data_IF_754411567315
#
_entry.id   IF_754411567315
#
_cell.length_a   1.000
_cell.length_b   1.000
_cell.length_c   1.000
_cell.angle_alpha   90.00
_cell.angle_beta   90.00
_cell.angle_gamma   90.00
#
_symmetry.space_group_name_H-M   'P 1'
#
loop_
_entity.id
_entity.type
_entity.pdbx_description
1 polymer ?
#
# COMPACT_ATOMS: atom_id res chain seq x y z
N UNK A 1 21.19 -7.68 15.37
CA UNK A 1 21.28 -9.17 15.52
C UNK A 1 20.40 -8.86 16.81
N UNK A 2 19.01 -8.81 16.91
CA UNK A 2 18.22 -9.08 17.89
C UNK A 2 17.35 -9.94 17.85
N UNK A 3 16.91 -11.34 18.03
CA UNK A 3 15.41 -11.67 18.73
C UNK A 3 14.39 -11.35 17.61
N UNK A 4 14.00 -12.97 17.13
CA UNK A 4 12.49 -13.24 16.37
C UNK A 4 11.65 -13.52 18.04
N UNK A 5 10.83 -12.60 18.29
CA UNK A 5 10.03 -13.00 19.37
C UNK A 5 8.82 -13.95 18.84
N UNK A 6 9.14 -14.86 20.11
CA UNK A 6 8.43 -16.01 20.28
C UNK A 6 6.89 -15.97 20.26
N UNK A 7 6.58 -17.02 19.86
CA UNK A 7 4.69 -17.62 19.53
C UNK A 7 4.51 -17.33 21.29
N UNK A 8 3.81 -16.44 21.69
CA UNK A 8 2.77 -16.63 22.80
C UNK A 8 1.78 -17.70 22.73
N UNK A 9 2.17 -19.26 22.51
CA UNK A 9 1.12 -20.62 22.46
C UNK A 9 1.62 -20.39 23.92
N UNK A 10 1.01 -20.30 24.94
CA UNK A 10 1.74 -21.11 26.48
C UNK A 10 2.04 -22.62 26.75
N UNK A 11 3.28 -22.80 26.03
CA UNK A 11 3.53 -24.23 26.26
C UNK A 11 4.96 -24.23 27.40
N UNK A 12 4.38 -25.26 28.22
CA UNK A 12 6.10 -25.46 29.31
C UNK A 12 6.29 -26.08 28.23
N UNK A 13 7.95 -25.13 28.81
CA UNK A 13 9.38 -25.88 27.99
C UNK A 13 9.61 -27.30 28.15
N UNK A 14 9.57 -27.46 27.01
CA UNK A 14 10.47 -29.02 26.30
C UNK A 14 9.65 -30.44 26.10
N UNK A 15 7.67 -29.98 25.75
CA UNK A 15 7.04 -30.96 24.71
C UNK A 15 7.56 -30.66 23.30
N UNK A 16 8.08 -31.74 22.14
CA UNK A 16 7.94 -31.58 21.14
C UNK A 16 6.36 -31.53 20.67
N UNK A 17 6.04 -30.70 19.67
CA UNK A 17 4.96 -30.58 18.81
C UNK A 17 4.07 -32.13 18.75
N UNK A 18 3.39 -32.85 18.74
CA UNK A 18 2.40 -33.29 18.10
C UNK A 18 2.63 -33.79 16.64
N UNK A 19 2.68 -34.91 16.08
CA UNK A 19 2.32 -34.65 14.28
C UNK A 19 1.20 -33.90 13.92
N UNK A 20 0.27 -34.27 14.13
CA UNK A 20 -1.10 -33.44 14.63
C UNK A 20 -1.04 -32.02 14.71
N UNK A 21 -0.08 -31.02 15.26
CA UNK A 21 0.18 -30.24 15.31
C UNK A 21 1.27 -29.45 14.63
N UNK A 22 2.02 -30.30 13.70
CA UNK A 22 2.76 -29.80 13.15
C UNK A 22 2.24 -29.78 11.11
N UNK A 23 1.30 -30.85 11.13
CA UNK A 23 0.65 -30.78 10.44
C UNK A 23 -0.93 -29.38 10.15
N UNK A 24 -0.96 -28.83 11.41
CA UNK A 24 -2.30 -28.19 11.52
C UNK A 24 -1.54 -26.41 11.30
N UNK A 25 -0.03 -26.74 12.01
CA UNK A 25 0.46 -25.04 11.63
C UNK A 25 0.79 -25.42 10.20
N UNK A 26 1.22 -26.13 9.30
CA UNK A 26 1.81 -26.01 8.20
C UNK A 26 0.89 -25.86 7.11
N UNK A 27 -1.00 -26.33 7.51
CA UNK A 27 -2.01 -26.37 7.14
C UNK A 27 -2.82 -24.36 6.96
N UNK A 28 -2.12 -24.58 8.66
CA UNK A 28 -2.64 -22.66 8.36
C UNK A 28 -1.56 -21.62 8.34
N UNK A 29 -0.55 -22.10 7.35
CA UNK A 29 0.51 -21.26 7.11
C UNK A 29 0.14 -21.30 5.71
N UNK A 30 -0.23 -22.27 5.01
CA UNK A 30 -0.69 -22.32 3.54
C UNK A 30 -1.67 -22.42 3.63
N UNK A 31 -2.71 -21.79 4.35
CA UNK A 31 -4.24 -20.99 3.99
C UNK A 31 -4.47 -19.66 4.81
N UNK A 32 -3.16 -19.14 4.71
CA UNK A 32 -2.92 -17.36 5.44
C UNK A 32 -3.13 -16.63 4.26
N UNK A 33 -3.93 -15.47 4.51
CA UNK A 33 -4.16 -14.73 3.59
C UNK A 33 -2.60 -13.89 2.85
N UNK A 34 -2.27 -14.14 1.71
CA UNK A 34 -1.31 -13.39 0.88
C UNK A 34 -1.78 -12.30 0.87
N UNK A 35 -1.02 -11.32 1.60
CA UNK A 35 -1.44 -9.78 1.74
C UNK A 35 0.03 -9.06 0.90
N UNK A 36 -0.33 -8.15 -0.38
CA UNK A 36 0.87 -7.29 -0.75
C UNK A 36 0.43 -5.67 -0.76
N UNK A 37 1.50 -4.90 -0.22
CA UNK A 37 1.36 -3.96 -0.43
C UNK A 37 2.09 -3.35 -1.57
N UNK A 38 1.15 -2.70 -2.90
CA UNK A 38 2.31 -1.73 -3.47
C UNK A 38 1.92 -0.30 -3.39
N UNK A 39 3.21 0.55 -3.43
CA UNK A 39 3.05 1.65 -3.91
C UNK A 39 3.64 1.94 -4.79
N UNK A 40 3.05 2.99 -5.31
CA UNK A 40 3.32 3.71 -6.58
C UNK A 40 3.56 5.26 -6.64
N UNK A 41 4.63 5.85 -7.61
CA UNK A 41 4.91 6.85 -7.85
C UNK A 41 6.11 7.26 -6.55
N UNK A 42 6.47 8.63 -6.80
CA UNK A 42 7.00 9.09 -5.32
C UNK A 42 6.85 8.80 -4.14
N UNK A 43 5.39 9.14 -3.71
CA UNK A 43 5.36 9.32 -2.38
C UNK A 43 4.75 8.03 -2.03
N UNK A 44 4.21 7.19 -3.17
CA UNK A 44 4.14 5.59 -2.83
C UNK A 44 5.25 4.87 -2.71
N UNK A 45 6.50 4.98 -3.03
CA UNK A 45 7.50 4.00 -3.02
C UNK A 45 8.42 4.94 -1.43
N UNK A 46 7.96 5.96 -1.52
CA UNK A 46 8.37 6.25 -0.32
C UNK A 46 7.86 5.81 1.09
N UNK A 47 6.41 5.86 0.93
CA UNK A 47 5.68 4.95 1.97
C UNK A 47 5.80 3.25 2.02
N UNK A 48 6.45 2.32 0.95
CA UNK A 48 6.99 1.06 0.67
C UNK A 48 8.39 1.00 1.37
N UNK A 49 9.29 2.36 1.15
CA UNK A 49 10.59 2.47 1.94
C UNK A 49 10.43 2.36 3.73
N UNK A 50 9.53 3.30 3.91
CA UNK A 50 9.33 3.32 5.20
C UNK A 50 8.69 2.52 6.27
N UNK A 51 7.41 1.59 5.07
CA UNK A 51 7.00 0.20 5.77
C UNK A 51 8.05 -0.89 5.87
N UNK A 52 9.28 -0.69 5.23
CA UNK A 52 10.51 -1.79 5.22
C UNK A 52 10.94 -1.70 6.01
N UNK A 53 11.52 -0.37 6.31
CA UNK A 53 12.52 0.25 7.98
C UNK A 53 11.75 -0.36 9.12
N UNK A 54 10.14 0.16 9.07
CA UNK A 54 9.46 0.17 10.75
C UNK A 54 9.23 -1.58 10.83
N UNK A 55 9.22 -2.32 9.96
CA UNK A 55 9.07 -3.58 9.72
C UNK A 55 7.09 -3.67 9.80
N UNK A 56 6.78 -4.79 9.04
CA UNK A 56 4.93 -5.16 8.60
C UNK A 56 5.33 -6.45 8.77
N UNK A 57 4.09 -7.37 9.52
CA UNK A 57 4.43 -8.76 9.34
C UNK A 57 3.27 -9.38 8.44
N UNK A 58 3.77 -10.39 7.64
CA UNK A 58 2.76 -11.07 6.81
C UNK A 58 2.11 -10.51 5.85
N UNK A 59 3.49 -9.53 4.88
CA UNK A 59 2.97 -8.60 4.20
C UNK A 59 4.25 -8.99 2.73
N UNK A 60 4.11 -9.08 1.70
CA UNK A 60 5.05 -8.73 0.94
C UNK A 60 4.89 -7.00 0.21
N UNK A 61 6.15 -6.52 0.01
CA UNK A 61 6.09 -4.93 -0.08
C UNK A 61 6.69 -4.74 -1.52
N UNK A 62 6.04 -3.95 -2.32
CA UNK A 62 6.46 -3.57 -3.82
C UNK A 62 6.74 -2.50 -3.74
N UNK A 63 6.98 -1.57 -4.56
CA UNK A 63 7.47 -0.28 -4.73
C UNK A 63 7.70 -0.49 -6.69
N UNK A 64 6.39 0.53 -6.93
CA UNK A 64 6.34 0.74 -8.85
C UNK A 64 6.41 2.22 -8.93
N UNK A 65 7.18 2.12 -10.11
CA UNK A 65 7.81 3.76 -10.21
C UNK A 65 8.04 3.84 -12.00
N UNK A 66 7.76 4.96 -12.49
CA UNK A 66 8.24 5.36 -13.84
C UNK A 66 9.97 5.58 -13.43
N UNK A 67 10.17 6.38 -12.56
CA UNK A 67 11.70 6.66 -12.41
C UNK A 67 12.40 5.84 -12.11
N UNK A 68 13.35 5.33 -12.81
CA UNK A 68 14.22 4.63 -12.22
C UNK A 68 15.45 4.72 -10.88
N UNK A 69 15.57 5.97 -11.17
CA UNK A 69 16.87 6.44 -9.96
C UNK A 69 16.32 6.70 -8.87
N UNK A 70 14.51 7.26 -8.39
CA UNK A 70 14.00 7.15 -7.45
C UNK A 70 13.88 5.56 -6.95
N UNK A 71 13.48 4.92 -7.90
CA UNK A 71 13.43 3.22 -7.59
C UNK A 71 14.58 2.59 -7.07
N UNK A 72 15.50 3.06 -7.93
CA UNK A 72 17.08 2.13 -7.07
C UNK A 72 17.24 2.77 -5.79
N UNK A 73 16.99 3.74 -4.51
CA UNK A 73 16.92 3.96 -4.01
C UNK A 73 16.02 3.36 -2.87
N UNK A 74 14.86 3.30 -2.86
CA UNK A 74 13.54 2.61 -2.58
C UNK A 74 14.56 1.04 -1.58
N UNK A 75 13.84 0.69 -0.72
CA UNK A 75 14.45 -0.63 -0.26
C UNK A 75 12.85 -1.69 0.09
N UNK A 76 12.31 -2.16 -0.86
CA UNK A 76 10.84 -3.60 -0.52
C UNK A 76 11.57 -4.80 -1.28
N UNK A 77 10.68 -5.46 -1.04
CA UNK A 77 10.66 -7.11 -1.54
C UNK A 77 11.12 -7.62 -2.93
N UNK A 78 10.16 -6.63 -3.51
CA UNK A 78 10.01 -6.29 -4.93
C UNK A 78 9.65 -4.99 -5.46
N UNK A 79 10.29 -4.67 -6.81
CA UNK A 79 10.36 -3.30 -7.64
C UNK A 79 10.16 -3.50 -8.84
N UNK A 80 9.32 -2.71 -9.40
CA UNK A 80 8.75 -2.61 -10.65
C UNK A 80 8.95 -1.24 -11.78
N UNK A 81 9.33 -1.07 -12.12
CA UNK A 81 10.25 0.21 -13.14
C UNK A 81 8.84 -0.06 -14.08
N UNK A 82 8.13 0.95 -14.20
CA UNK A 82 6.85 1.04 -15.32
C UNK A 82 7.33 1.72 -16.62
N UNK A 83 6.43 1.10 -17.40
CA UNK A 83 7.20 1.91 -19.09
C UNK A 83 8.43 2.04 -19.36
N UNK A 84 9.30 1.19 -19.21
CA UNK A 84 10.19 0.65 -20.08
C UNK A 84 10.60 2.03 -21.40
N UNK A 85 9.41 1.72 -22.50
CA UNK A 85 10.08 2.43 -23.79
C UNK A 85 9.24 3.14 -23.12
N UNK A 86 8.18 3.93 -23.00
CA UNK A 86 7.27 5.34 -22.65
C UNK A 86 7.88 6.08 -22.05
N UNK A 87 8.55 6.05 -21.12
CA UNK A 87 9.48 7.24 -20.35
C UNK A 87 10.70 7.30 -19.93
N UNK A 88 11.26 6.04 -20.68
CA UNK A 88 12.98 5.38 -20.42
C UNK A 88 13.70 5.33 -18.81
N UNK A 89 12.47 5.31 -18.27
CA UNK A 89 13.31 5.40 -16.58
C UNK A 89 13.39 6.85 -16.48
N UNK A 90 12.83 7.95 -16.68
CA UNK A 90 12.94 9.42 -16.18
C UNK A 90 11.84 9.93 -15.60
N UNK A 91 10.71 9.15 -15.56
CA UNK A 91 9.69 9.70 -14.94
C UNK A 91 8.30 10.26 -15.79
N UNK A 92 7.05 10.13 -15.22
CA UNK A 92 6.22 10.50 -15.86
C UNK A 92 5.39 12.42 -15.94
N UNK A 93 7.12 12.78 -15.69
CA UNK A 93 6.98 14.58 -15.44
C UNK A 93 5.93 15.26 -14.92
N UNK A 94 5.28 14.87 -13.94
CA UNK A 94 3.89 14.95 -13.06
C UNK A 94 2.37 14.86 -14.26
N UNK A 95 2.69 13.87 -15.30
CA UNK A 95 1.49 14.00 -15.98
C UNK A 95 0.89 12.87 -15.95
N UNK A 96 -0.23 12.45 -15.03
CA UNK A 96 -0.73 11.42 -14.95
C UNK A 96 -1.27 10.27 -16.49
N UNK A 97 -1.55 11.09 -17.41
CA UNK A 97 -1.34 10.03 -18.57
C UNK A 97 -0.39 9.21 -19.17
N UNK A 98 0.98 10.08 -19.00
CA UNK A 98 2.18 9.12 -18.90
C UNK A 98 2.08 8.00 -17.46
N UNK A 99 1.55 8.22 -16.58
CA UNK A 99 1.64 7.28 -15.44
C UNK A 99 0.86 6.34 -16.30
N UNK A 100 -0.56 6.28 -16.42
CA UNK A 100 -1.22 5.70 -16.95
C UNK A 100 -0.91 5.11 -17.97
N UNK A 101 -0.18 5.50 -18.71
CA UNK A 101 0.39 4.68 -20.40
C UNK A 101 1.25 3.57 -19.38
N UNK A 102 2.44 4.27 -18.90
CA UNK A 102 3.24 3.38 -18.42
C UNK A 102 2.64 2.34 -17.61
N UNK A 103 1.79 2.13 -16.96
CA UNK A 103 1.59 1.01 -16.13
C UNK A 103 0.39 -0.10 -16.96
N UNK A 104 -0.56 0.71 -18.15
CA UNK A 104 -0.40 -0.35 -19.21
C UNK A 104 0.46 -0.82 -19.84
N UNK A 105 1.53 -0.14 -20.15
CA UNK A 105 2.45 -1.01 -20.61
C UNK A 105 3.43 -2.30 -20.10
N UNK A 106 3.07 -1.85 -18.56
CA UNK A 106 3.97 -3.14 -17.74
C UNK A 106 2.62 -3.58 -17.14
N UNK A 107 1.15 -3.98 -17.69
CA UNK A 107 0.37 -4.54 -17.39
C UNK A 107 0.66 -5.81 -17.00
N UNK A 108 1.42 -6.67 -18.03
CA UNK A 108 1.57 -8.18 -17.75
C UNK A 108 2.47 -8.31 -16.47
N UNK A 109 3.57 -7.28 -16.37
CA UNK A 109 4.28 -7.51 -15.29
C UNK A 109 4.03 -7.48 -13.74
N UNK A 110 2.13 -6.34 -13.94
CA UNK A 110 1.92 -6.25 -12.77
C UNK A 110 1.24 -7.60 -12.61
N UNK A 111 0.12 -7.91 -13.46
CA UNK A 111 -0.75 -9.61 -13.03
C UNK A 111 0.30 -10.11 -12.30
N UNK A 112 1.57 -10.57 -12.91
CA UNK A 112 2.34 -11.27 -12.22
C UNK A 112 2.76 -11.40 -10.88
N UNK A 113 2.55 -9.90 -10.69
CA UNK A 113 2.82 -9.31 -8.81
C UNK A 113 1.97 -9.87 -8.59
N UNK A 114 0.57 -9.74 -8.68
CA UNK A 114 -0.68 -10.07 -8.10
C UNK A 114 -1.25 -11.37 -8.10
N UNK A 115 -0.84 -12.40 -9.15
CA UNK A 115 -1.15 -13.94 -8.87
C UNK A 115 -1.10 -14.46 -7.47
N UNK A 116 -2.08 -15.06 -7.32
CA UNK A 116 -3.11 -15.71 -5.74
C UNK A 116 -2.85 -14.25 -5.00
N UNK A 117 -2.98 -13.63 -5.17
CA UNK A 117 -3.15 -12.59 -3.30
C UNK A 117 -4.17 -12.44 -3.48
N UNK A 118 -4.37 -12.32 -2.18
CA UNK A 118 -5.87 -12.28 -1.26
C UNK A 118 -6.20 -10.89 -1.34
N UNK A 119 -5.55 -10.36 -0.86
CA UNK A 119 -5.69 -8.68 -0.73
C UNK A 119 -4.58 -8.05 -1.17
N UNK A 120 -4.93 -6.79 -1.61
CA UNK A 120 -3.76 -5.44 -2.57
C UNK A 120 -4.10 -4.39 -1.58
N UNK A 121 -3.18 -4.08 -1.01
CA UNK A 121 -3.05 -2.15 -0.39
C UNK A 121 -2.30 -1.67 -1.15
N UNK A 122 -3.03 -0.49 -2.13
CA UNK A 122 -2.53 0.35 -2.67
C UNK A 122 -2.30 1.90 -2.35
N UNK A 123 -1.02 1.75 -2.47
CA UNK A 123 -0.47 3.67 -1.35
C UNK A 123 0.35 4.20 -2.72
N UNK A 124 -0.44 5.68 -2.62
CA UNK A 124 -0.27 6.29 -4.06
C UNK A 124 -0.17 8.25 -3.20
N UNK A 125 0.48 9.12 -3.11
CA UNK A 125 0.39 10.24 -3.05
C UNK A 125 -0.07 10.88 -4.97
N UNK A 126 -1.55 11.52 -4.82
CA UNK A 126 -1.93 11.67 -5.69
C UNK A 126 -1.58 13.47 -6.48
N UNK A 127 -1.76 13.50 -7.17
CA UNK A 127 -1.66 14.84 -8.18
C UNK A 127 0.03 14.85 -8.75
N UNK A 128 0.91 14.27 -8.99
CA UNK A 128 1.61 13.56 -9.32
C UNK A 128 1.44 13.21 -10.81
N UNK A 129 2.63 12.74 -11.58
CA UNK A 129 2.14 11.53 -12.66
C UNK A 129 1.84 10.41 -12.53
N UNK A 130 2.92 9.80 -12.05
CA UNK A 130 3.35 8.21 -12.13
C UNK A 130 2.18 7.53 -11.21
N UNK A 131 2.12 8.15 -10.00
CA UNK A 131 0.76 7.62 -8.64
C UNK A 131 -0.69 7.68 -8.97
N UNK A 132 -0.34 9.31 -9.70
CA UNK A 132 -2.21 9.09 -9.66
C UNK A 132 -2.62 8.72 -11.46
N UNK A 133 -1.62 8.26 -12.22
CA UNK A 133 -2.24 7.79 -13.55
C UNK A 133 -2.05 5.60 -13.15
N UNK A 134 -1.65 5.56 -12.44
CA UNK A 134 -1.31 4.01 -12.16
C UNK A 134 -1.67 3.27 -11.33
N UNK A 135 -2.13 4.31 -10.26
CA UNK A 135 -3.25 3.53 -9.25
C UNK A 135 -4.43 2.88 -9.56
N UNK A 136 -4.89 3.37 -10.29
CA UNK A 136 -6.12 2.67 -11.08
C UNK A 136 -5.97 1.65 -11.89
N UNK A 137 -5.20 1.79 -12.59
CA UNK A 137 -4.57 0.33 -13.44
C UNK A 137 -3.77 -0.68 -12.34
N UNK A 138 -3.49 -0.48 -11.53
CA UNK A 138 -2.88 -1.56 -10.68
C UNK A 138 -4.82 -1.97 -10.19
N UNK A 139 -5.11 -1.66 -9.30
CA UNK A 139 -6.43 -1.69 -8.45
C UNK A 139 -7.81 -2.48 -9.87
N UNK A 140 -7.48 -2.16 -10.51
CA UNK A 140 -8.47 -3.25 -11.84
C UNK A 140 -7.66 -4.29 -11.95
N UNK A 141 -6.25 -4.24 -12.30
CA UNK A 141 -5.62 -5.60 -12.53
C UNK A 141 -5.75 -6.38 -11.41
N UNK A 142 -5.77 -5.57 -10.26
CA UNK A 142 -6.06 -6.63 -8.51
C UNK A 142 -7.13 -7.30 -8.42
N UNK A 143 -8.13 -6.52 -8.95
CA UNK A 143 -9.89 -6.92 -8.71
C UNK A 143 -10.29 -8.46 -9.35
N UNK A 144 -9.27 -7.90 -10.88
CA UNK A 144 -9.25 -9.06 -12.40
C UNK A 144 -8.82 -10.09 -11.63
N UNK A 145 -7.57 -10.14 -10.95
CA UNK A 145 -7.01 -11.21 -10.37
C UNK A 145 -7.67 -11.83 -9.23
N UNK A 146 -8.70 -11.03 -9.09
CA UNK A 146 -9.99 -12.03 -7.76
C UNK A 146 -9.25 -10.95 -6.12
N UNK A 147 -8.11 -9.79 -6.27
CA UNK A 147 -7.80 -9.78 -4.92
C UNK A 147 -9.21 -8.73 -4.12
N UNK A 148 -9.06 -8.46 -3.15
CA UNK A 148 -9.89 -7.59 -2.58
C UNK A 148 -8.73 -6.52 -2.42
N UNK A 149 -9.23 -4.99 -3.20
CA UNK A 149 -8.24 -3.65 -3.20
C UNK A 149 -9.06 -2.77 -2.33
N UNK A 150 -7.55 -2.27 -1.34
CA UNK A 150 -8.01 -0.95 -0.42
C UNK A 150 -6.83 -0.13 -1.05
N UNK A 151 -7.17 1.24 -1.39
CA UNK A 151 -6.61 2.15 -2.03
C UNK A 151 -6.43 3.12 -0.51
N UNK A 152 -5.13 3.30 -0.58
CA UNK A 152 -5.30 4.52 1.00
C UNK A 152 -3.98 5.33 0.06
N UNK A 153 -4.32 6.59 -0.30
CA UNK A 153 -4.04 7.43 -1.13
C UNK A 153 -4.01 8.90 0.03
N UNK A 154 -2.49 10.10 -0.62
CA UNK A 154 -2.70 11.38 0.25
C UNK A 154 -3.07 12.45 -0.84
N UNK A 155 -4.27 13.10 -0.79
CA UNK A 155 -4.27 14.73 -1.74
C UNK A 155 -3.32 15.53 -1.59
N UNK A 156 -2.67 16.68 -2.44
CA UNK A 156 -1.69 17.38 -2.14
C UNK A 156 -2.13 18.21 -1.64
N UNK A 157 -0.74 18.97 -0.96
CA UNK A 157 -1.34 19.77 0.06
C UNK A 157 -1.76 20.98 -1.38
N UNK A 158 -2.89 22.41 -0.71
CA UNK A 158 -2.97 23.59 -1.45
C UNK A 158 -1.79 24.24 -2.17
N UNK A 159 -0.45 24.57 -1.12
CA UNK A 159 0.72 25.37 -1.45
C UNK A 159 1.33 24.53 -2.88
N UNK A 160 1.15 23.30 -3.11
CA UNK A 160 1.80 22.39 -4.17
C UNK A 160 1.04 23.09 -5.60
N UNK A 161 -0.38 23.81 -5.83
CA UNK A 161 -1.24 24.41 -6.28
C UNK A 161 -1.77 23.27 -7.34
N UNK A 162 -2.67 24.48 -7.72
CA UNK A 162 -3.79 23.86 -8.44
C UNK A 162 -4.13 22.60 -8.95
N UNK A 163 -2.56 22.81 -10.30
CA UNK A 163 -2.90 21.82 -11.27
C UNK A 163 -2.45 20.39 -10.37
N UNK A 164 -1.83 20.49 -9.63
CA UNK A 164 -1.65 19.05 -8.57
C UNK A 164 -3.21 18.77 -8.10
N UNK A 165 -4.16 19.49 -7.40
CA UNK A 165 -5.24 19.38 -6.75
C UNK A 165 -6.46 18.32 -8.03
N UNK A 166 -6.31 19.40 -9.62
CA UNK A 166 -7.27 18.63 -10.57
C UNK A 166 -6.75 17.51 -10.72
N UNK A 167 -5.35 17.19 -10.77
CA UNK A 167 -4.50 15.89 -11.28
C UNK A 167 -5.28 14.93 -10.18
N UNK A 168 -5.15 14.78 -8.68
CA UNK A 168 -4.89 14.45 -7.89
C UNK A 168 -7.24 13.99 -7.57
N UNK A 169 -7.74 15.21 -7.93
CA UNK A 169 -9.28 14.57 -8.35
C UNK A 169 -9.42 13.71 -9.08
N UNK A 170 -8.73 13.71 -10.75
CA UNK A 170 -9.24 12.81 -11.73
C UNK A 170 -8.61 11.97 -11.17
N UNK A 171 -7.64 11.47 -10.77
CA UNK A 171 -7.23 10.08 -10.58
C UNK A 171 -8.07 9.42 -9.36
N UNK A 172 -8.44 10.34 -8.43
CA UNK A 172 -8.81 9.62 -7.25
C UNK A 172 -10.50 9.32 -7.79
N UNK A 173 -11.12 9.53 -9.18
CA UNK A 173 -12.06 9.46 -9.55
C UNK A 173 -12.05 8.31 -10.18
N UNK A 174 -10.89 7.70 -10.75
CA UNK A 174 -10.73 6.83 -11.53
C UNK A 174 -9.94 5.73 -10.80
N UNK A 175 -9.93 5.52 -9.49
CA UNK A 175 -9.16 5.12 -8.45
C UNK A 175 -10.47 4.24 -7.95
N UNK A 176 -11.51 5.28 -7.28
CA UNK A 176 -12.54 4.72 -6.45
C UNK A 176 -13.40 3.96 -7.32
N UNK A 177 -13.62 3.79 -8.87
CA UNK A 177 -14.33 2.77 -9.64
C UNK A 177 -13.84 1.41 -9.56
N UNK A 178 -12.03 1.16 -9.30
CA UNK A 178 -11.57 0.09 -9.81
C UNK A 178 -11.33 -0.25 -7.91
N UNK A 179 -10.94 0.21 -6.86
CA UNK A 179 -11.02 0.14 -6.17
C UNK A 179 -12.19 -0.42 -4.95
N UNK A 180 -12.01 -1.42 -4.17
CA UNK A 180 -13.35 -2.12 -3.30
C UNK A 180 -13.23 -1.19 -2.21
N UNK A 181 -12.64 -0.34 -1.59
CA UNK A 181 -12.43 0.23 -0.50
C UNK A 181 -11.38 1.49 -1.10
N UNK A 182 -11.59 3.21 -1.12
CA UNK A 182 -10.66 3.72 -0.97
C UNK A 182 -10.84 5.15 -0.04
N UNK A 183 -9.15 5.25 0.73
CA UNK A 183 -9.16 5.96 1.84
C UNK A 183 -8.21 7.40 1.06
N UNK A 184 -8.88 8.02 1.56
CA UNK A 184 -8.35 9.59 1.04
C UNK A 184 -7.74 10.17 2.39
N UNK A 185 -6.79 10.49 2.67
CA UNK A 185 -5.87 11.56 3.28
C UNK A 185 -5.84 12.63 2.98
N UNK A 186 -5.98 13.89 3.41
CA UNK A 186 -5.90 15.05 2.99
C UNK A 186 -4.49 15.88 3.63
N UNK A 187 -3.62 15.44 2.84
CA UNK A 187 -2.23 16.64 3.20
C UNK A 187 -2.83 18.13 4.05
N UNK A 188 -3.49 18.81 3.50
CA UNK A 188 -4.00 20.18 3.95
C UNK A 188 -4.09 19.82 5.50
N UNK A 189 -5.25 18.51 5.46
CA UNK A 189 -5.29 18.10 7.03
C UNK A 189 -4.12 17.85 7.88
N UNK A 190 -2.99 17.69 7.87
CA UNK A 190 -1.96 16.92 8.30
C UNK A 190 -1.48 18.55 8.96
N UNK A 191 -1.09 19.54 8.24
CA UNK A 191 -0.84 21.07 8.80
C UNK A 191 -1.59 21.69 9.74
N UNK A 192 -2.90 21.21 10.22
CA UNK A 192 -3.24 21.23 11.61
C UNK A 192 -2.46 21.03 12.57
N UNK A 193 -2.17 19.63 12.80
CA UNK A 193 -1.31 19.00 13.82
C UNK A 193 0.09 19.42 13.51
N UNK A 194 0.58 19.83 12.45
CA UNK A 194 1.97 20.53 12.33
C UNK A 194 2.19 21.87 11.48
N UNK A 195 1.64 22.90 12.63
CA UNK A 195 1.02 24.14 11.54
C UNK A 195 2.65 25.32 10.92
N UNK A 196 3.88 24.65 11.88
CA UNK A 196 5.02 25.65 11.42
C UNK A 196 6.19 24.46 10.36
N UNK A 197 5.40 23.13 10.08
CA UNK A 197 6.58 22.55 9.72
C UNK A 197 7.03 23.08 8.03
N UNK A 198 8.43 23.22 7.63
CA UNK A 198 8.37 23.46 6.02
C UNK A 198 7.80 22.12 5.08
N UNK A 199 7.90 22.63 4.01
CA UNK A 199 7.29 22.09 3.22
C UNK A 199 7.77 20.58 3.07
N UNK A 200 8.72 20.00 2.91
CA UNK A 200 9.67 18.58 2.80
C UNK A 200 9.75 18.08 4.17
N UNK A 201 9.48 18.65 5.02
CA UNK A 201 9.31 17.85 6.47
C UNK A 201 7.70 17.47 6.76
N UNK A 202 6.62 18.33 6.06
CA UNK A 202 5.54 17.88 5.96
C UNK A 202 5.36 16.86 5.31
N UNK A 203 5.87 16.97 3.86
CA UNK A 203 5.89 15.11 3.04
C UNK A 203 6.27 13.92 3.86
N UNK A 204 7.67 14.34 4.66
CA UNK A 204 7.73 13.54 5.48
C UNK A 204 6.82 12.80 6.41
N UNK A 205 5.95 13.71 6.99
CA UNK A 205 5.03 13.48 7.98
C UNK A 205 3.71 12.52 7.17
N UNK A 206 3.25 13.31 6.29
CA UNK A 206 2.70 12.07 5.12
C UNK A 206 2.92 10.80 5.00
N UNK A 207 3.94 10.48 4.62
CA UNK A 207 4.40 9.50 4.46
C UNK A 207 4.22 8.75 5.06
N UNK A 208 4.93 9.24 6.56
CA UNK A 208 4.61 8.40 7.81
C UNK A 208 2.80 8.10 8.11
N UNK A 209 2.12 8.74 8.02
CA UNK A 209 0.98 9.11 8.27
C UNK A 209 0.45 7.76 7.33
N UNK A 210 0.43 7.44 6.03
CA UNK A 210 0.24 6.55 5.09
C UNK A 210 0.74 5.41 5.56
N UNK A 211 2.23 5.38 5.58
CA UNK A 211 2.73 3.84 6.12
C UNK A 211 1.83 3.44 7.78
N UNK A 212 1.59 4.35 8.53
CA UNK A 212 1.03 3.86 9.54
C UNK A 212 -0.16 2.96 9.42
N UNK A 213 -1.08 3.87 8.70
CA UNK A 213 -2.40 4.25 8.06
C UNK A 213 -2.63 2.51 7.84
N UNK A 214 -1.56 2.23 6.33
CA UNK A 214 -1.48 0.69 5.85
C UNK A 214 -1.05 -0.30 7.04
N UNK A 215 -0.05 -0.20 7.90
CA UNK A 215 0.22 -1.51 8.59
C UNK A 215 -0.52 -1.30 9.47
N UNK A 216 -1.66 -0.47 10.18
CA UNK A 216 -2.88 -0.41 11.12
C UNK A 216 -3.40 -1.36 10.52
N UNK A 217 -4.38 -1.27 9.28
CA UNK A 217 -5.08 -2.44 8.58
C UNK A 217 -4.29 -3.37 8.50
N UNK A 218 -3.32 -3.89 8.17
CA UNK A 218 -2.29 -5.11 7.59
C UNK A 218 -2.33 -5.72 8.88
N UNK A 219 -1.65 -4.77 10.12
CA UNK A 219 -1.58 -6.10 10.98
C UNK A 219 -2.63 -6.22 12.01
N UNK A 220 -3.79 -5.60 11.86
CA UNK A 220 -5.07 -5.98 12.46
C UNK A 220 -5.68 -7.45 11.81
N UNK A 221 -5.10 -7.51 10.54
CA UNK A 221 -5.16 -8.78 9.87
C UNK A 221 -4.08 -10.12 9.97
N UNK A 222 -2.68 -9.58 10.24
CA UNK A 222 -1.70 -10.34 10.31
C UNK A 222 -1.30 -11.19 11.45
N UNK A 223 -1.52 -10.17 12.29
CA UNK A 223 -1.17 -10.58 13.99
C UNK A 223 -2.08 -10.44 14.45
N UNK A 224 -2.58 -11.89 15.16
CA UNK A 224 -3.12 -12.49 16.16
C UNK A 224 -3.57 -11.01 17.38
N UNK A 225 -4.47 -11.11 17.14
CA UNK A 225 -4.89 -10.29 18.16
C UNK A 225 -5.49 -10.63 19.54
N UNK A 226 -6.17 -10.08 20.87
CA UNK A 226 -6.61 -10.47 21.81
C UNK A 226 -8.03 -11.19 21.35
N UNK A 227 -8.54 -10.45 20.13
CA UNK A 227 -9.72 -10.85 19.52
C UNK A 227 -9.37 -10.79 17.63
N UNK A 228 -9.89 -12.21 18.01
CA UNK A 228 -9.12 -12.64 16.44
C UNK A 228 -10.47 -12.51 15.29
N UNK A 229 -9.86 -11.42 14.46
CA UNK A 229 -10.91 -10.90 13.55
C UNK A 229 -10.85 -11.75 12.17
N UNK A 230 -12.15 -12.94 12.05
CA UNK A 230 -11.53 -13.57 10.60
C UNK A 230 -11.77 -12.52 9.35
N UNK A 231 -10.75 -13.38 8.62
CA UNK A 231 -10.33 -12.31 7.14
C UNK A 231 -11.35 -12.33 6.62
N UNK A 232 -12.67 -13.19 6.58
CA UNK A 232 -14.09 -13.17 5.92
C UNK A 232 -14.70 -11.83 6.57
N UNK A 233 -14.61 -12.06 7.43
CA UNK A 233 -15.48 -10.66 8.52
C UNK A 233 -14.95 -9.69 7.85
N UNK A 234 -13.77 -9.21 7.63
CA UNK A 234 -13.15 -8.72 7.19
C UNK A 234 -13.31 -7.84 5.93
N UNK A 235 -13.09 -8.90 4.97
CA UNK A 235 -13.69 -8.80 3.40
C UNK A 235 -14.55 -8.18 3.46
N UNK A 236 -15.47 -8.63 3.93
CA UNK A 236 -17.33 -8.32 3.71
C UNK A 236 -17.31 -6.93 4.08
N UNK A 237 -16.73 -6.50 4.86
CA UNK A 237 -16.71 -4.99 5.21
C UNK A 237 -16.03 -4.13 4.00
N UNK A 238 -14.83 -4.85 3.84
CA UNK A 238 -14.13 -3.97 3.19
C UNK A 238 -14.25 -3.95 1.47
N UNK A 239 -14.67 -5.04 1.04
CA UNK A 239 -15.64 -5.04 -0.46
C UNK A 239 -17.01 -4.20 -0.38
N UNK A 240 -17.27 -3.43 0.52
CA UNK A 240 -18.30 -2.56 0.15
C UNK A 240 -18.42 -1.15 0.90
N UNK A 241 -16.78 -0.85 1.18
CA UNK A 241 -16.15 0.52 1.93
C UNK A 241 -16.05 1.34 1.23
N UNK A 242 -16.72 1.51 -0.04
CA UNK A 242 -16.61 2.81 -0.75
C UNK A 242 -15.72 3.63 -0.55
N UNK A 243 -16.18 5.12 -0.02
CA UNK A 243 -14.84 6.06 0.00
C UNK A 243 -15.29 5.98 1.98
N UNK A 244 -13.33 5.71 2.74
CA UNK A 244 -13.75 6.26 4.17
C UNK A 244 -12.69 7.45 4.00
N UNK A 245 -12.77 7.37 5.64
CA UNK A 245 -12.03 8.81 6.15
C UNK A 245 -11.17 8.51 7.49
N UNK A 246 -9.91 8.52 7.02
CA UNK A 246 -9.08 8.02 8.54
C UNK A 246 -8.45 9.23 9.41
N UNK A 247 -9.43 9.06 10.51
CA UNK A 247 -9.21 10.03 11.80
C UNK A 247 -8.18 8.97 12.32
N UNK A 248 -6.99 10.47 12.93
CA UNK A 248 -5.57 9.38 13.92
C UNK A 248 -5.77 10.00 15.21
N UNK A 249 -5.49 9.66 16.20
CA UNK A 249 -5.89 10.00 17.40
C UNK A 249 -4.71 8.78 18.19
N UNK A 250 -4.07 9.74 18.81
CA UNK A 250 -2.85 9.50 19.86
C UNK A 250 -3.65 9.57 21.40
N UNK A 251 -3.67 8.22 22.68
CA UNK A 251 -4.01 8.46 23.78
C UNK A 251 -3.02 8.67 24.50
#
# INVERSE_FOLDING_TARGET
MFGSSKNAIVQAPGQALSVEDQQLMEFLKESAPRILVIGTGGSGSNTINRLQEIGIAGTTLVATNTDAQHLLRIKSHKKLLMGKKKTKGLGAGSNPEVGEAAAQESEQEIRQLLEGVDLVFITAGMGGGTGTGSAHVIAKAAKEAGAIVIAIVTTPFTSEGKRRMINANSGLDKLRKQADTTIAISNDKLLYFVPDLPLNAAFKVADTVLANAVKGIAELITKPGLVNLDFADIRTILERGGMAVIGLGEV
#
